data_IF_141512507929
#
_entry.id   IF_141512507929
#
_cell.length_a   1.000
_cell.length_b   1.000
_cell.length_c   1.000
_cell.angle_alpha   90.00
_cell.angle_beta   90.00
_cell.angle_gamma   90.00
#
_symmetry.space_group_name_H-M   'P 1'
#
loop_
_entity.id
_entity.type
_entity.pdbx_description
1 polymer ?
#
# COMPACT_ATOMS: atom_id res chain seq x y z
N UNK A 1 -26.58 -42.37 -34.83
CA UNK A 1 -25.20 -42.27 -33.94
C UNK A 1 -24.53 -41.37 -34.37
N UNK A 2 -25.02 -40.48 -35.66
CA UNK A 2 -24.26 -38.88 -35.67
C UNK A 2 -24.77 -37.85 -34.66
N UNK A 3 -26.08 -38.05 -33.93
CA UNK A 3 -26.68 -37.57 -33.13
C UNK A 3 -26.20 -37.48 -31.38
N UNK A 4 -25.92 -38.64 -31.24
CA UNK A 4 -24.93 -38.65 -29.58
C UNK A 4 -23.78 -38.49 -30.01
N UNK A 5 -23.01 -38.42 -30.76
CA UNK A 5 -21.92 -37.99 -31.14
C UNK A 5 -21.53 -36.23 -31.18
N UNK A 6 -22.50 -35.28 -31.76
CA UNK A 6 -22.62 -33.70 -31.82
C UNK A 6 -22.87 -33.42 -30.06
N UNK A 7 -23.88 -34.04 -29.65
CA UNK A 7 -24.11 -33.97 -28.03
C UNK A 7 -22.96 -34.80 -27.09
N UNK A 8 -21.74 -35.45 -27.31
CA UNK A 8 -20.89 -35.45 -26.73
C UNK A 8 -19.92 -35.11 -26.63
N UNK A 9 -19.51 -34.23 -28.12
CA UNK A 9 -18.73 -32.60 -28.69
C UNK A 9 -19.35 -31.73 -27.62
N UNK A 10 -19.99 -31.39 -27.46
CA UNK A 10 -20.69 -30.09 -27.47
C UNK A 10 -20.63 -30.31 -25.86
N UNK A 11 -20.74 -31.25 -25.09
CA UNK A 11 -21.03 -31.17 -23.18
C UNK A 11 -18.99 -31.23 -23.05
N UNK A 12 -18.00 -31.53 -24.22
CA UNK A 12 -17.19 -31.83 -24.02
C UNK A 12 -16.51 -30.63 -24.49
N UNK A 13 -16.88 -29.66 -25.45
CA UNK A 13 -16.50 -28.23 -25.44
C UNK A 13 -16.94 -27.51 -24.55
N UNK A 14 -18.06 -27.12 -23.81
CA UNK A 14 -18.77 -26.49 -22.56
C UNK A 14 -17.69 -27.32 -21.24
N UNK A 15 -17.53 -28.12 -21.15
CA UNK A 15 -16.66 -28.49 -20.00
C UNK A 15 -15.08 -27.69 -20.47
N UNK A 16 -14.15 -27.62 -21.77
CA UNK A 16 -13.46 -27.36 -21.77
C UNK A 16 -13.64 -25.55 -21.70
N UNK A 17 -14.34 -24.81 -21.78
CA UNK A 17 -14.83 -23.57 -21.51
C UNK A 17 -14.92 -23.14 -19.86
N UNK A 18 -15.19 -23.91 -19.43
CA UNK A 18 -16.10 -23.99 -18.12
C UNK A 18 -14.38 -23.71 -17.31
N UNK A 19 -14.00 -25.12 -17.57
CA UNK A 19 -12.26 -25.47 -17.10
C UNK A 19 -11.38 -24.41 -17.22
N UNK A 20 -11.43 -24.16 -18.30
CA UNK A 20 -10.77 -22.43 -18.97
C UNK A 20 -11.07 -21.28 -18.04
N UNK A 21 -12.02 -21.11 -17.78
CA UNK A 21 -12.40 -19.93 -16.91
C UNK A 21 -12.75 -20.23 -15.49
N UNK A 22 -12.79 -21.41 -15.10
CA UNK A 22 -12.14 -22.09 -13.93
C UNK A 22 -10.51 -22.05 -13.32
N UNK A 23 -9.72 -22.27 -14.35
CA UNK A 23 -8.40 -22.30 -14.30
C UNK A 23 -7.99 -20.67 -14.21
N UNK A 24 -8.32 -19.55 -15.38
CA UNK A 24 -8.29 -18.38 -15.61
C UNK A 24 -8.61 -17.88 -14.28
N UNK A 25 -9.41 -18.29 -13.43
CA UNK A 25 -9.92 -17.47 -12.14
C UNK A 25 -8.58 -18.08 -11.15
N UNK A 26 -8.71 -19.13 -11.15
CA UNK A 26 -7.84 -20.08 -10.00
C UNK A 26 -6.15 -19.31 -10.20
N UNK A 27 -5.40 -19.07 -11.46
CA UNK A 27 -4.51 -18.37 -11.55
C UNK A 27 -4.20 -16.74 -11.17
N UNK A 28 -5.44 -16.05 -10.80
CA UNK A 28 -5.55 -14.74 -10.59
C UNK A 28 -5.17 -14.55 -9.39
N UNK A 29 -5.38 -15.26 -8.95
CA UNK A 29 -5.33 -15.67 -7.22
C UNK A 29 -3.65 -15.54 -7.13
N UNK A 30 -3.36 -14.41 -6.71
CA UNK A 30 -1.45 -13.66 -6.59
C UNK A 30 -1.21 -15.06 -5.45
N UNK A 31 0.26 -14.66 -5.25
CA UNK A 31 0.81 -16.22 -4.28
C UNK A 31 0.01 -15.45 -3.16
N UNK A 32 0.15 -17.33 -2.08
CA UNK A 32 -0.75 -16.72 -0.90
C UNK A 32 0.82 -16.47 -0.16
N UNK A 33 -0.22 -15.27 0.19
CA UNK A 33 1.12 -14.83 1.24
C UNK A 33 1.40 -13.10 0.73
N UNK A 34 1.39 -13.01 -0.71
CA UNK A 34 2.09 -11.73 -0.64
C UNK A 34 0.82 -10.82 -1.30
N UNK A 35 0.93 -9.54 -0.66
CA UNK A 35 -0.14 -8.45 -0.99
C UNK A 35 0.47 -8.06 -2.42
N UNK A 36 -0.54 -8.03 -3.59
CA UNK A 36 -0.58 -7.96 -4.58
C UNK A 36 -1.38 -6.50 -5.13
N UNK A 37 -1.22 -5.66 -5.98
CA UNK A 37 -1.72 -4.30 -6.64
C UNK A 37 -2.92 -4.90 -6.92
N UNK A 38 -4.08 -3.87 -6.47
CA UNK A 38 -5.42 -4.13 -6.43
C UNK A 38 -5.93 -4.91 -5.27
N UNK A 39 -5.53 -5.62 -4.65
CA UNK A 39 -6.04 -6.49 -3.15
C UNK A 39 -6.32 -5.15 -2.23
N UNK A 40 -7.06 -5.06 -1.05
CA UNK A 40 -7.75 -4.62 -0.05
C UNK A 40 -6.05 -4.41 0.80
N UNK A 41 -5.54 -3.62 1.10
CA UNK A 41 -4.64 -3.37 2.49
C UNK A 41 -4.81 -4.29 3.35
N UNK A 42 -4.11 -5.17 4.01
CA UNK A 42 -4.40 -5.26 5.58
C UNK A 42 -4.30 -4.80 6.75
N UNK A 43 -5.37 -4.58 7.50
CA UNK A 43 -5.53 -3.28 8.57
C UNK A 43 -4.76 -3.75 9.85
N UNK A 44 -4.15 -3.04 10.28
CA UNK A 44 -3.15 -3.63 11.41
C UNK A 44 -3.72 -2.12 12.48
N UNK A 45 -3.19 -1.97 13.79
CA UNK A 45 -3.10 -1.10 14.62
C UNK A 45 -1.47 -1.33 15.00
N UNK A 46 -1.07 -0.09 15.16
CA UNK A 46 0.68 0.44 15.71
C UNK A 46 0.53 1.64 16.82
N UNK A 47 1.31 1.62 17.48
CA UNK A 47 1.28 2.71 18.51
C UNK A 47 2.81 3.65 17.95
N UNK A 48 2.29 4.88 17.86
CA UNK A 48 3.29 5.92 18.22
C UNK A 48 4.34 5.60 19.22
N UNK A 49 4.93 6.76 19.31
CA UNK A 49 6.38 6.52 20.50
C UNK A 49 5.64 7.02 21.65
N UNK A 50 4.31 8.20 21.71
CA UNK A 50 3.40 8.41 22.96
C UNK A 50 2.58 7.13 23.52
N UNK A 51 2.79 5.70 22.89
CA UNK A 51 1.72 4.71 23.04
C UNK A 51 0.38 5.12 22.64
N UNK A 52 -0.10 5.68 21.87
CA UNK A 52 -1.49 6.12 21.23
C UNK A 52 -1.22 5.02 19.85
N UNK A 53 -2.54 4.30 19.87
CA UNK A 53 -2.85 3.46 18.54
C UNK A 53 -3.17 4.51 17.93
N UNK A 54 -3.02 3.76 16.75
CA UNK A 54 -3.54 4.23 15.12
C UNK A 54 -3.79 3.13 14.28
N UNK A 55 -4.81 3.42 13.16
CA UNK A 55 -4.92 1.59 12.34
C UNK A 55 -4.86 2.24 11.24
N UNK A 56 -4.69 1.72 10.33
CA UNK A 56 -4.70 2.26 8.41
C UNK A 56 -6.26 2.36 8.29
N UNK A 57 -7.13 1.64 9.02
CA UNK A 57 -8.64 2.01 8.81
C UNK A 57 -9.31 3.34 8.94
N UNK A 58 -8.61 4.08 10.08
CA UNK A 58 -7.92 5.45 10.80
C UNK A 58 -8.07 6.43 8.96
N UNK A 59 -7.05 6.11 7.81
CA UNK A 59 -7.08 6.85 6.96
C UNK A 59 -7.75 6.61 6.04
N UNK A 60 -9.06 5.57 5.43
CA UNK A 60 -9.99 6.03 4.43
C UNK A 60 -10.01 7.62 4.31
N UNK A 61 -10.20 7.33 2.74
CA UNK A 61 -10.66 8.18 2.23
C UNK A 61 -9.18 9.47 1.76
N UNK A 62 -7.89 8.71 2.47
CA UNK A 62 -6.39 9.44 2.35
C UNK A 62 -6.17 8.52 1.12
N UNK A 63 -5.19 9.03 0.24
CA UNK A 63 -4.23 7.99 -0.20
C UNK A 63 -3.08 7.90 0.97
N UNK A 64 -2.79 6.59 1.02
CA UNK A 64 -1.09 6.03 2.63
C UNK A 64 0.08 6.06 1.34
N UNK A 65 0.79 6.47 2.37
CA UNK A 65 2.04 5.94 1.50
C UNK A 65 2.50 5.05 2.99
N UNK A 66 2.44 3.68 2.81
CA UNK A 66 3.11 2.86 4.24
C UNK A 66 4.65 2.47 3.50
N UNK A 67 5.47 3.02 4.64
CA UNK A 67 6.83 2.38 4.11
C UNK A 67 7.52 1.82 5.14
N UNK A 68 7.94 0.79 4.58
CA UNK A 68 9.08 0.15 6.05
C UNK A 68 10.46 0.21 6.00
N UNK A 69 10.91 0.51 6.92
CA UNK A 69 12.41 0.85 6.75
C UNK A 69 13.53 0.46 8.28
N UNK A 70 14.74 0.74 8.41
CA UNK A 70 15.31 0.34 9.76
C UNK A 70 16.15 1.66 9.89
N UNK A 71 17.05 1.45 10.46
CA UNK A 71 17.96 2.91 10.95
C UNK A 71 19.37 2.19 10.09
N UNK A 72 19.51 1.22 10.16
CA UNK A 72 21.00 0.63 9.70
C UNK A 72 20.58 -0.04 8.30
N UNK A 73 19.52 0.37 7.59
CA UNK A 73 19.72 -0.50 6.39
C UNK A 73 20.15 0.89 5.55
N UNK A 74 21.02 0.71 4.24
CA UNK A 74 21.65 1.78 3.61
C UNK A 74 20.62 2.31 2.59
N UNK A 75 20.62 1.95 1.46
CA UNK A 75 19.20 2.58 1.31
C UNK A 75 17.82 3.15 1.42
N UNK A 76 17.93 3.03 2.81
CA UNK A 76 16.98 3.74 3.64
C UNK A 76 16.99 5.26 3.99
N UNK A 77 18.09 5.20 4.02
CA UNK A 77 19.03 6.18 5.27
C UNK A 77 19.26 6.97 3.43
N UNK A 78 19.75 6.65 2.48
CA UNK A 78 19.65 7.38 0.88
C UNK A 78 18.08 7.96 0.54
N UNK A 79 17.06 7.12 0.72
CA UNK A 79 15.54 8.07 0.70
C UNK A 79 15.22 8.42 1.19
N UNK A 80 15.52 8.78 2.43
CA UNK A 80 14.93 9.64 3.57
C UNK A 80 14.49 11.00 3.43
N UNK A 81 15.87 11.19 3.15
CA UNK A 81 15.34 13.07 2.74
C UNK A 81 14.27 13.14 1.30
N UNK A 82 13.88 12.43 -0.05
CA UNK A 82 13.14 12.22 -0.35
C UNK A 82 11.52 12.00 0.10
N UNK A 83 11.62 11.58 0.54
CA UNK A 83 10.57 10.80 1.66
C UNK A 83 9.95 11.53 2.82
N UNK A 84 10.87 12.67 3.12
CA UNK A 84 10.98 13.64 4.18
C UNK A 84 10.20 15.42 3.25
N UNK A 85 10.76 15.33 1.85
CA UNK A 85 10.34 16.28 0.87
C UNK A 85 8.55 15.93 0.24
N UNK A 86 8.77 14.49 0.01
CA UNK A 86 7.31 14.32 -0.15
C UNK A 86 6.27 14.29 0.57
N UNK A 87 6.48 14.20 2.13
CA UNK A 87 5.11 14.28 2.46
C UNK A 87 5.47 15.65 3.11
N UNK A 88 6.30 16.81 3.26
CA UNK A 88 6.17 18.16 3.46
C UNK A 88 5.29 18.88 2.49
N UNK A 89 5.12 18.06 0.82
CA UNK A 89 4.85 18.49 0.04
C UNK A 89 2.90 17.98 0.11
N UNK A 90 2.69 17.20 0.54
CA UNK A 90 1.91 16.54 0.63
C UNK A 90 1.04 16.22 2.08
N UNK A 91 1.09 16.54 2.64
CA UNK A 91 0.55 16.20 4.25
C UNK A 91 -0.57 17.31 4.68
N UNK A 92 -0.11 18.09 4.20
CA UNK A 92 -2.06 19.49 3.97
C UNK A 92 -3.11 18.78 2.86
N UNK A 93 -3.02 17.44 2.03
CA UNK A 93 -4.00 17.01 1.22
C UNK A 93 -4.66 16.03 1.74
N UNK A 94 -5.02 15.13 0.95
CA UNK A 94 -5.98 14.39 1.54
C UNK A 94 -5.16 12.77 0.93
N UNK A 95 -3.82 13.02 1.61
CA UNK A 95 -2.59 12.10 1.88
C UNK A 95 -2.14 12.07 3.44
N UNK A 96 -1.61 10.75 3.92
CA UNK A 96 -1.19 10.54 4.81
C UNK A 96 0.13 9.64 4.60
N UNK A 97 1.17 9.41 5.14
CA UNK A 97 2.47 9.06 5.49
C UNK A 97 2.58 8.18 6.35
N UNK A 98 3.05 7.00 6.20
CA UNK A 98 3.10 6.15 7.72
C UNK A 98 4.52 5.38 7.65
N UNK A 99 5.23 5.77 8.26
CA UNK A 99 6.81 5.34 8.11
C UNK A 99 6.93 4.25 9.15
N UNK A 100 6.86 2.84 8.92
CA UNK A 100 7.27 1.97 10.00
C UNK A 100 8.98 1.57 10.47
N UNK A 101 9.11 1.68 11.31
CA UNK A 101 10.81 1.16 11.73
C UNK A 101 10.43 -0.28 12.06
N UNK A 102 11.49 -1.16 11.98
CA UNK A 102 11.32 -2.38 12.05
C UNK A 102 12.75 -2.81 13.01
N UNK A 103 12.99 -1.66 13.37
CA UNK A 103 14.28 -1.47 14.91
C UNK A 103 13.69 -2.34 16.02
N UNK A 104 14.69 -2.83 16.90
CA UNK A 104 14.14 -3.29 17.99
C UNK A 104 13.67 -2.02 19.09
N UNK A 105 14.00 -0.99 19.28
CA UNK A 105 13.26 -0.11 19.88
C UNK A 105 13.35 1.50 19.50
N UNK A 106 13.37 2.29 19.83
CA UNK A 106 12.88 3.83 19.64
C UNK A 106 14.38 4.18 19.99
N UNK A 107 15.27 4.34 20.63
CA UNK A 107 16.68 4.95 20.75
C UNK A 107 17.03 5.29 18.88
N UNK A 108 16.87 4.09 18.34
CA UNK A 108 18.21 4.42 17.25
C UNK A 108 17.35 4.89 15.95
N UNK A 109 15.72 5.07 16.06
CA UNK A 109 15.02 5.44 15.24
C UNK A 109 15.45 7.20 16.00
N UNK A 110 15.22 7.11 17.19
CA UNK A 110 14.85 9.02 17.72
C UNK A 110 16.49 9.28 17.05
N UNK A 111 18.10 8.80 17.33
CA UNK A 111 18.94 9.38 17.05
C UNK A 111 18.94 9.28 15.50
N UNK A 112 18.25 8.15 15.01
CA UNK A 112 18.46 9.11 13.07
C UNK A 112 16.92 9.87 13.11
N UNK A 113 15.69 10.37 13.62
CA UNK A 113 15.54 11.31 13.25
C UNK A 113 16.05 12.53 13.72
N UNK A 114 16.50 12.32 14.31
CA UNK A 114 17.39 14.11 15.16
C UNK A 114 18.74 14.30 14.09
N UNK A 115 19.28 13.20 13.60
CA UNK A 115 20.47 13.32 12.81
C UNK A 115 20.27 13.80 11.54
N UNK A 116 18.85 13.44 10.83
CA UNK A 116 18.25 13.70 9.73
C UNK A 116 17.77 14.54 9.20
N UNK A 117 16.98 15.30 10.54
CA UNK A 117 16.56 16.41 10.71
C UNK A 117 15.07 16.26 9.61
N UNK A 118 14.26 14.72 10.54
CA UNK A 118 13.15 14.51 9.68
C UNK A 118 12.01 14.39 10.64
N UNK A 119 11.18 14.75 9.86
CA UNK A 119 9.08 15.12 10.70
C UNK A 119 8.39 14.60 9.93
N UNK A 120 8.52 13.52 9.45
CA UNK A 120 7.50 12.09 8.94
C UNK A 120 7.31 11.43 9.71
N UNK A 121 5.67 11.17 10.36
CA UNK A 121 5.29 10.65 11.07
C UNK A 121 5.98 9.25 11.18
N UNK A 122 6.84 8.57 12.25
CA UNK A 122 7.13 7.43 12.43
C UNK A 122 6.25 6.49 13.57
N UNK A 123 6.30 4.82 12.83
CA UNK A 123 6.02 4.17 14.59
C UNK A 123 6.93 3.14 13.86
N UNK A 124 6.90 2.13 15.51
CA UNK A 124 8.16 1.47 15.54
C UNK A 124 7.22 -0.23 15.77
N UNK A 125 7.48 -1.12 14.67
CA UNK A 125 7.18 -2.43 14.67
C UNK A 125 8.44 -3.58 15.17
N UNK A 126 8.95 -3.10 16.50
CA UNK A 126 10.03 -4.04 16.95
C UNK A 126 9.97 -5.78 16.92
N UNK A 127 8.57 -5.99 16.84
CA UNK A 127 8.33 -8.11 16.16
C UNK A 127 7.93 -8.35 15.42
N UNK A 128 8.39 -6.91 14.22
CA UNK A 128 7.69 -7.22 13.09
C UNK A 128 6.44 -7.56 12.70
N UNK A 129 5.42 -7.90 13.48
CA UNK A 129 4.15 -8.34 13.26
C UNK A 129 3.63 -7.70 12.24
N UNK A 130 3.23 -6.20 11.82
CA UNK A 130 3.14 -5.67 10.90
C UNK A 130 3.96 -5.83 9.64
N UNK A 131 4.89 -5.57 9.66
CA UNK A 131 5.85 -5.56 8.25
C UNK A 131 5.98 -7.19 7.98
N UNK A 132 6.55 -8.13 8.57
CA UNK A 132 6.77 -9.51 8.03
C UNK A 132 5.28 -10.35 8.58
N UNK A 133 4.92 -10.12 9.59
CA UNK A 133 3.18 -10.70 9.81
C UNK A 133 2.24 -10.58 8.82
N UNK A 134 2.05 -9.18 8.93
CA UNK A 134 0.84 -9.13 7.63
C UNK A 134 0.81 -8.61 6.79
N UNK A 135 2.05 -7.74 6.54
CA UNK A 135 2.51 -7.41 4.92
C UNK A 135 3.55 -8.33 3.99
N UNK A 136 4.29 -9.28 4.64
CA UNK A 136 4.99 -10.33 4.28
C UNK A 136 6.09 -9.54 3.17
N UNK A 137 6.34 -8.48 4.10
CA UNK A 137 8.00 -7.64 3.51
C UNK A 137 9.01 -8.77 3.53
N UNK A 138 10.02 -9.13 2.69
CA UNK A 138 10.70 -9.56 2.52
C UNK A 138 12.52 -9.13 2.90
N UNK A 139 12.31 -7.25 2.42
CA UNK A 139 13.53 -6.31 2.66
C UNK A 139 12.84 -5.28 3.54
N UNK A 140 13.93 -4.56 3.30
CA UNK A 140 13.72 -2.70 3.52
C UNK A 140 14.53 -2.12 2.42
N UNK A 141 14.11 -1.00 2.22
CA UNK A 141 13.08 -0.38 2.03
C UNK A 141 11.97 -0.72 1.45
N UNK A 142 10.45 -1.33 1.95
CA UNK A 142 9.88 -1.56 0.99
C UNK A 142 8.75 -0.82 0.79
N UNK A 143 7.63 -0.46 0.41
CA UNK A 143 6.84 0.60 -0.09
C UNK A 143 5.26 -0.12 -0.25
N UNK A 144 4.05 1.02 0.24
CA UNK A 144 3.01 0.03 -0.35
C UNK A 144 2.38 1.70 -0.58
N UNK A 145 1.54 2.12 -1.63
CA UNK A 145 0.79 2.82 -1.93
C UNK A 145 -1.09 2.85 -2.02
N UNK A 146 -1.65 2.95 -1.08
CA UNK A 146 -2.85 2.59 -1.04
C UNK A 146 -3.60 3.61 -1.19
N UNK A 147 -4.77 3.53 -2.10
CA UNK A 147 -5.45 4.16 -2.49
C UNK A 147 -6.68 4.85 -1.11
N UNK A 148 -7.36 5.81 -1.53
CA UNK A 148 -8.31 6.05 -0.68
C UNK A 148 -9.31 5.07 -0.14
N UNK A 149 -9.89 4.29 -1.09
CA UNK A 149 -10.66 3.01 -0.59
C UNK A 149 -9.87 2.00 0.13
N UNK A 150 -8.38 1.83 0.31
CA UNK A 150 -7.84 0.54 0.90
C UNK A 150 -6.91 -0.27 0.02
N UNK A 151 -7.13 0.03 -1.45
CA UNK A 151 -6.28 -0.92 -2.15
C UNK A 151 -5.03 -0.70 -2.45
N UNK A 152 -4.28 -1.68 -2.12
CA UNK A 152 -2.34 -1.04 -2.90
C UNK A 152 -2.62 -1.06 -4.56
N UNK A 153 -2.14 0.13 -4.58
CA UNK A 153 -2.02 0.65 -6.19
C UNK A 153 -0.81 0.66 -6.79
N UNK A 154 0.46 0.53 -5.92
CA UNK A 154 2.00 0.92 -6.17
C UNK A 154 2.75 -0.30 -5.04
N UNK A 155 3.51 -1.00 -5.10
CA UNK A 155 4.54 -1.74 -4.43
C UNK A 155 5.69 -1.58 -4.73
N UNK A 156 6.64 -1.34 -4.33
CA UNK A 156 8.09 -1.53 -4.51
C UNK A 156 9.16 -1.42 -3.80
N UNK A 157 10.33 -1.53 -3.78
CA UNK A 157 11.33 -2.00 -2.73
C UNK A 157 12.59 -0.68 -3.29
N UNK A 158 12.59 0.32 -2.64
CA UNK A 158 13.15 1.22 -2.74
C UNK A 158 12.78 2.41 -4.33
N UNK A 159 12.88 3.07 -3.68
CA UNK A 159 12.81 4.52 -4.99
C UNK A 159 13.30 5.74 -5.03
N UNK A 160 13.12 6.36 -6.18
CA UNK A 160 13.31 7.78 -5.72
C UNK A 160 12.00 8.96 -5.71
N UNK A 161 11.60 8.69 -4.70
CA UNK A 161 10.27 10.09 -3.97
C UNK A 161 10.25 10.90 -4.43
N UNK A 162 11.52 11.81 -5.13
CA UNK A 162 11.46 13.05 -5.07
C UNK A 162 11.29 12.69 -6.69
N UNK A 163 11.06 11.87 -7.62
CA UNK A 163 10.61 11.80 -9.48
C UNK A 163 9.74 12.44 -9.23
N UNK A 164 9.78 13.47 -10.53
CA UNK A 164 8.62 14.06 -11.31
C UNK A 164 7.45 13.18 -11.34
N UNK A 165 7.60 12.16 -11.89
CA UNK A 165 6.68 11.14 -12.07
C UNK A 165 5.54 10.36 -11.36
N UNK A 166 7.02 10.11 -10.27
CA UNK A 166 6.02 9.93 -8.86
C UNK A 166 5.41 10.56 -8.27
N UNK A 167 5.94 11.31 -7.97
CA UNK A 167 5.23 12.40 -6.92
C UNK A 167 4.07 13.05 -7.95
N UNK A 168 4.13 12.97 -9.44
CA UNK A 168 2.55 13.30 -10.27
C UNK A 168 1.92 12.24 -10.33
N UNK A 169 1.94 10.76 -10.04
CA UNK A 169 1.04 9.36 -9.91
C UNK A 169 0.46 9.93 -8.35
N UNK A 170 1.26 10.04 -7.81
CA UNK A 170 0.79 10.25 -6.00
C UNK A 170 -0.40 11.21 -5.97
N UNK A 171 -0.10 12.72 -7.02
CA UNK A 171 -0.99 13.84 -7.06
C UNK A 171 -2.15 13.43 -7.65
N UNK A 172 -1.81 12.92 -8.56
CA UNK A 172 -3.01 12.58 -9.33
C UNK A 172 -4.31 11.35 -8.82
N UNK A 173 -4.03 10.35 -7.68
CA UNK A 173 -4.42 9.69 -6.77
C UNK A 173 -5.16 10.75 -6.03
N UNK A 174 -4.10 11.68 -5.21
CA UNK A 174 -5.09 12.42 -4.36
C UNK A 174 -6.25 13.20 -4.82
N UNK A 175 -5.83 14.15 -6.31
CA UNK A 175 -6.88 15.09 -6.52
C UNK A 175 -8.19 13.84 -7.51
N UNK A 176 -8.07 12.68 -7.81
CA UNK A 176 -9.25 11.74 -7.98
C UNK A 176 -10.10 11.87 -6.52
N UNK A 177 -9.83 11.86 -5.14
CA UNK A 177 -10.61 11.56 -4.23
C UNK A 177 -11.08 13.15 -3.75
N UNK A 178 -10.09 14.45 -4.01
CA UNK A 178 -10.77 15.21 -3.35
C UNK A 178 -11.99 15.99 -4.72
N UNK A 179 -11.96 15.37 -5.76
CA UNK A 179 -12.40 15.70 -6.74
C UNK A 179 -14.28 14.91 -6.42
N UNK A 180 -14.11 13.45 -6.13
CA UNK A 180 -14.92 12.70 -5.89
C UNK A 180 -15.83 13.09 -4.44
N UNK A 181 -15.05 13.99 -2.83
CA UNK A 181 -15.45 14.40 -2.59
C UNK A 181 -16.52 15.90 -2.44
N UNK A 182 -16.22 16.72 -3.40
CA UNK A 182 -16.92 17.55 -3.84
C UNK A 182 -18.05 17.27 -4.75
N UNK A 183 -18.36 16.27 -5.36
CA UNK A 183 -19.48 15.93 -6.16
C UNK A 183 -20.44 15.31 -5.10
N UNK A 184 -20.05 14.85 -3.70
CA UNK A 184 -20.96 14.35 -3.03
C UNK A 184 -21.63 15.51 -2.01
N UNK A 185 -20.81 16.54 -1.58
CA UNK A 185 -21.28 17.13 -0.85
C UNK A 185 -22.05 18.77 -1.56
N UNK A 186 -22.08 18.52 -3.30
CA UNK A 186 -23.05 19.25 -3.94
C UNK A 186 -24.72 19.59 -3.50
N UNK A 187 -25.45 20.28 -3.18
CA UNK A 187 -27.20 20.24 -2.01
C UNK A 187 -27.53 20.30 -3.56
N UNK A 188 -28.25 19.13 -4.02
CA UNK A 188 -29.67 19.93 -5.06
C UNK A 188 -30.32 21.38 -4.79
N UNK A 189 -30.22 21.32 -5.70
CA UNK A 189 -30.72 22.95 -5.78
C UNK A 189 -32.10 22.73 -5.91
N UNK A 190 -32.75 23.02 -5.04
CA UNK A 190 -34.18 23.00 -4.82
C UNK A 190 -34.52 24.84 -5.27
#
# INVERSE_FOLDING_TARGET
MRERLKAIFFFVFVGAIAGYFVYGEATRIGKPGVINIGQVAPDFSIKDQNGHPIKLSDYKGKVVFLNFWATWCGPCVEEAPDVEKLNNKLKDRKFQMLTVAIDTDWKPVNEFYAKHSLTVPVFLDPGQQVARGLYKITGVPETFLIDANGHVVRHTFGEHWADPRIVSFIESLIQQQESAGVLYERPERS
#
